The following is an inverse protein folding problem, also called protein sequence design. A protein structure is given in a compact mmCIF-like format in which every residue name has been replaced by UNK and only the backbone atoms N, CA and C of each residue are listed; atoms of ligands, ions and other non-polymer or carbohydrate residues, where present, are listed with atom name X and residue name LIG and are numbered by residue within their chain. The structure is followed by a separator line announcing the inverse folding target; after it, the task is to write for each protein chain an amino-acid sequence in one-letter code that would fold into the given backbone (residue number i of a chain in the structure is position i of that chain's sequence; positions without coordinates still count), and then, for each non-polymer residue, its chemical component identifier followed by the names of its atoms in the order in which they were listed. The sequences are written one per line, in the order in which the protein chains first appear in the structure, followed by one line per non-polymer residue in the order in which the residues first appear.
data_IF_401218760481
#
_entry.id   IF_401218760481
#
_cell.length_a   1.000
_cell.length_b   1.000
_cell.length_c   1.000
_cell.angle_alpha   90.00
_cell.angle_beta   90.00
_cell.angle_gamma   90.00
#
_symmetry.space_group_name_H-M   'P 1'
#
loop_
_entity.id
_entity.type
_entity.pdbx_description
1 polymer ?
#
# COMPACT_ATOMS: atom_id res chain seq x y z
N UNK A 1 -6.38 34.05 -41.77
CA UNK A 1 -5.80 33.92 -42.74
C UNK A 1 -4.02 32.91 -41.30
N UNK A 2 -3.91 31.78 -42.58
CA UNK A 2 -2.70 31.00 -41.83
C UNK A 2 -1.18 31.40 -41.93
N UNK A 3 -0.64 31.58 -40.86
CA UNK A 3 0.66 31.29 -41.35
C UNK A 3 1.36 30.34 -39.92
N UNK A 4 2.17 29.05 -40.32
CA UNK A 4 3.57 28.90 -40.24
C UNK A 4 3.45 27.65 -41.75
N UNK A 5 4.21 27.86 -42.44
CA UNK A 5 4.67 26.35 -43.18
C UNK A 5 6.35 26.83 -42.81
N UNK A 6 6.93 25.59 -42.94
CA UNK A 6 7.64 24.77 -42.76
C UNK A 6 9.21 25.89 -42.98
N UNK A 7 10.91 25.89 -42.15
CA UNK A 7 11.40 25.11 -42.30
C UNK A 7 12.56 26.05 -41.72
N UNK A 8 13.93 25.35 -41.44
CA UNK A 8 14.54 24.50 -41.73
C UNK A 8 15.48 23.92 -40.44
N UNK A 9 16.30 22.32 -40.57
CA UNK A 9 17.40 21.97 -40.20
C UNK A 9 17.86 21.25 -41.08
N UNK A 10 18.63 20.84 -42.30
CA UNK A 10 19.32 19.77 -42.67
C UNK A 10 20.62 20.05 -41.96
N UNK A 11 20.81 19.01 -41.31
CA UNK A 11 22.42 18.66 -41.44
C UNK A 11 22.91 17.22 -41.15
N UNK A 12 24.07 17.21 -41.93
CA UNK A 12 24.29 15.57 -42.94
C UNK A 12 25.13 15.06 -42.21
N UNK A 13 25.17 13.73 -43.09
CA UNK A 13 26.56 12.84 -42.83
C UNK A 13 27.14 12.09 -41.72
N UNK A 14 27.11 11.10 -41.55
CA UNK A 14 28.50 10.24 -41.43
C UNK A 14 28.39 9.04 -40.91
N UNK A 15 28.67 7.89 -41.32
CA UNK A 15 29.46 6.77 -40.82
C UNK A 15 28.16 5.77 -40.40
N UNK A 16 28.63 4.48 -41.99
CA UNK A 16 28.59 3.46 -42.26
C UNK A 16 29.16 2.72 -41.36
N UNK A 17 28.89 1.72 -40.66
CA UNK A 17 29.54 0.90 -39.96
C UNK A 17 28.79 -0.75 -40.48
N UNK A 18 29.94 -1.36 -41.19
CA UNK A 18 29.97 -2.33 -41.98
C UNK A 18 29.33 -3.93 -40.78
N UNK A 19 28.33 -4.23 -42.07
CA UNK A 19 27.79 -5.92 -41.11
C UNK A 19 28.77 -6.53 -41.43
N UNK A 20 29.77 -6.99 -40.34
CA UNK A 20 30.12 -8.08 -39.85
C UNK A 20 29.82 -9.25 -39.68
N UNK A 21 29.44 -10.11 -40.63
CA UNK A 21 28.96 -11.54 -40.43
C UNK A 21 29.56 -12.40 -39.47
N UNK A 22 28.73 -12.72 -38.53
CA UNK A 22 29.01 -13.51 -37.14
C UNK A 22 27.79 -14.98 -37.67
N UNK A 23 29.44 -15.37 -37.90
CA UNK A 23 28.37 -16.99 -39.08
C UNK A 23 28.37 -17.78 -37.58
N UNK A 24 27.39 -19.14 -37.77
CA UNK A 24 26.68 -19.68 -36.60
C UNK A 24 27.87 -21.23 -36.26
N UNK A 25 28.06 -21.15 -35.32
CA UNK A 25 27.90 -22.61 -34.44
C UNK A 25 27.46 -22.56 -33.33
N UNK A 26 25.82 -23.13 -33.40
CA UNK A 26 26.12 -24.92 -33.17
C UNK A 26 25.91 -24.99 -32.01
N UNK A 27 24.90 -25.87 -31.23
CA UNK A 27 24.53 -26.28 -30.14
C UNK A 27 24.82 -26.11 -28.52
N UNK A 28 23.70 -25.76 -27.46
CA UNK A 28 23.67 -26.15 -26.40
C UNK A 28 22.25 -26.29 -26.11
N UNK A 29 21.27 -26.79 -26.44
CA UNK A 29 19.70 -26.69 -25.20
C UNK A 29 20.34 -26.69 -24.02
N UNK A 30 20.10 -25.32 -23.00
CA UNK A 30 19.79 -25.73 -21.84
C UNK A 30 19.18 -24.85 -21.23
N UNK A 31 17.43 -25.01 -21.57
CA UNK A 31 16.54 -24.49 -20.82
C UNK A 31 17.18 -24.92 -19.22
N UNK A 32 17.74 -23.82 -18.69
CA UNK A 32 17.52 -23.59 -17.60
C UNK A 32 16.07 -23.76 -16.22
N UNK A 33 16.18 -24.10 -16.27
CA UNK A 33 14.47 -24.99 -15.57
C UNK A 33 14.81 -24.40 -14.46
N UNK A 34 13.81 -22.65 -14.73
CA UNK A 34 13.80 -21.74 -13.25
C UNK A 34 12.89 -22.80 -12.10
N UNK A 35 13.83 -23.92 -11.66
CA UNK A 35 13.99 -24.07 -10.49
C UNK A 35 14.01 -22.91 -9.73
N UNK A 36 12.84 -21.85 -9.04
CA UNK A 36 12.71 -21.38 -8.28
C UNK A 36 13.05 -21.98 -6.88
N UNK A 37 14.65 -22.18 -6.50
CA UNK A 37 15.00 -22.92 -4.94
C UNK A 37 14.44 -21.53 -4.15
N UNK A 38 13.52 -21.45 -3.87
CA UNK A 38 12.52 -20.54 -2.32
C UNK A 38 13.54 -21.26 -1.68
N UNK A 39 14.47 -20.59 -1.25
CA UNK A 39 15.84 -20.84 -0.03
C UNK A 39 14.34 -20.90 1.33
N UNK A 40 15.10 -22.00 2.26
CA UNK A 40 14.08 -22.05 3.32
C UNK A 40 14.09 -20.67 3.97
N UNK A 41 15.02 -19.78 3.85
CA UNK A 41 15.39 -17.85 4.59
C UNK A 41 13.63 -17.78 3.59
N UNK A 42 13.92 -17.66 2.72
CA UNK A 42 12.80 -17.05 1.19
C UNK A 42 11.30 -17.62 1.88
N UNK A 43 11.14 -18.98 1.73
CA UNK A 43 9.72 -19.13 2.45
C UNK A 43 9.47 -18.98 3.84
N UNK A 44 10.65 -19.13 4.84
CA UNK A 44 10.50 -18.30 6.23
C UNK A 44 9.68 -16.81 5.95
N UNK A 45 10.84 -16.08 5.20
CA UNK A 45 10.05 -14.57 5.12
C UNK A 45 8.93 -14.53 4.64
N UNK A 46 8.25 -14.92 3.84
CA UNK A 46 6.86 -14.66 3.32
C UNK A 46 5.90 -15.37 3.98
N UNK A 47 6.40 -16.62 4.57
CA UNK A 47 5.31 -16.96 6.19
C UNK A 47 5.09 -15.71 7.06
N UNK A 48 6.18 -15.20 7.11
CA UNK A 48 6.00 -14.16 8.32
C UNK A 48 5.38 -12.90 7.94
N UNK A 49 5.61 -12.54 6.60
CA UNK A 49 4.87 -11.29 6.21
C UNK A 49 3.44 -11.25 5.80
N UNK A 50 3.12 -12.58 5.72
CA UNK A 50 1.31 -13.56 5.08
C UNK A 50 1.17 -13.37 6.76
N UNK A 51 1.58 -13.89 7.99
CA UNK A 51 0.79 -13.65 9.46
C UNK A 51 0.91 -12.70 9.87
N UNK A 52 1.87 -11.38 9.55
CA UNK A 52 1.65 -10.09 10.00
C UNK A 52 0.43 -9.04 9.01
N UNK A 53 0.40 -9.42 7.81
CA UNK A 53 -0.76 -8.76 6.80
C UNK A 53 -1.90 -9.20 7.59
N UNK A 54 -1.97 -10.54 8.19
CA UNK A 54 -3.10 -11.30 8.44
C UNK A 54 -3.60 -10.47 9.63
N UNK A 55 -2.98 -10.38 10.62
CA UNK A 55 -2.90 -9.36 11.79
C UNK A 55 -3.28 -7.95 12.04
N UNK A 56 -2.65 -7.65 10.97
CA UNK A 56 -2.73 -6.20 10.41
C UNK A 56 -4.14 -5.87 10.04
N UNK A 57 -4.91 -6.85 9.52
CA UNK A 57 -6.17 -7.17 8.54
C UNK A 57 -7.45 -6.99 9.86
N UNK A 58 -6.72 -7.93 11.19
CA UNK A 58 -8.19 -8.46 11.98
C UNK A 58 -7.70 -7.45 13.11
N UNK A 59 -6.41 -6.72 13.35
CA UNK A 59 -6.35 -5.41 13.84
C UNK A 59 -7.38 -4.30 12.92
N UNK A 60 -7.58 -4.00 11.64
CA UNK A 60 -8.22 -2.92 11.46
C UNK A 60 -9.99 -3.38 11.51
N UNK A 61 -9.96 -4.77 11.39
CA UNK A 61 -11.52 -4.82 12.07
C UNK A 61 -11.81 -4.24 13.08
N UNK A 62 -11.43 -5.02 13.78
CA UNK A 62 -11.30 -4.33 15.46
C UNK A 62 -11.25 -3.18 15.69
N UNK A 63 -10.62 -2.48 15.16
CA UNK A 63 -10.52 -0.72 15.14
C UNK A 63 -12.11 -0.22 14.66
N UNK A 64 -12.68 -0.64 13.31
CA UNK A 64 -13.29 -0.26 13.04
C UNK A 64 -14.95 -0.84 13.51
N UNK A 65 -15.22 -2.31 13.96
CA UNK A 65 -16.06 -2.54 15.20
C UNK A 65 -16.02 -1.73 16.49
N UNK A 66 -14.62 -1.28 16.70
CA UNK A 66 -15.19 -0.52 18.22
C UNK A 66 -14.90 0.89 18.06
N UNK A 67 -14.91 1.50 16.96
CA UNK A 67 -15.18 2.93 16.35
C UNK A 67 -17.03 2.79 16.34
N UNK A 68 -17.68 1.71 15.47
CA UNK A 68 -18.77 1.52 15.21
C UNK A 68 -19.61 1.82 16.67
N UNK A 69 -19.28 1.12 17.67
CA UNK A 69 -19.39 1.24 19.12
C UNK A 69 -19.65 2.17 19.68
N UNK A 70 -18.48 2.93 19.33
CA UNK A 70 -18.19 4.74 19.77
C UNK A 70 -19.18 5.57 19.23
N UNK A 71 -19.09 5.79 18.32
CA UNK A 71 -20.27 6.16 17.35
C UNK A 71 -21.58 6.38 18.42
N UNK A 72 -22.28 5.06 18.45
CA UNK A 72 -23.71 4.93 19.25
C UNK A 72 -23.52 5.28 20.30
N UNK A 73 -22.46 4.96 21.57
CA UNK A 73 -22.45 5.82 22.63
C UNK A 73 -22.61 7.69 22.18
N UNK A 74 -21.81 7.79 21.44
CA UNK A 74 -21.71 9.23 21.41
C UNK A 74 -22.58 9.78 20.86
N UNK A 75 -23.86 9.15 19.96
CA UNK A 75 -25.15 9.26 19.64
C UNK A 75 -26.27 9.53 20.69
N UNK A 76 -26.02 8.31 22.00
CA UNK A 76 -27.10 8.00 22.91
C UNK A 76 -26.66 9.52 23.83
N UNK A 77 -25.47 10.00 24.14
CA UNK A 77 -24.63 10.78 24.92
C UNK A 77 -25.69 12.13 24.58
N UNK A 78 -25.89 12.50 23.07
CA UNK A 78 -26.29 13.76 22.62
C UNK A 78 -28.41 13.68 22.53
N UNK A 79 -28.49 12.35 22.51
CA UNK A 79 -29.91 12.45 22.61
C UNK A 79 -30.11 12.36 24.08
N UNK A 80 -29.55 12.29 25.16
CA UNK A 80 -29.37 12.64 26.64
C UNK A 80 -29.82 13.69 26.77
N UNK A 81 -31.17 14.28 26.78
CA UNK A 81 -31.72 15.70 27.94
C UNK A 81 -31.21 15.83 29.12
N UNK A 82 -31.09 14.75 30.17
CA UNK A 82 -31.33 15.15 31.34
C UNK A 82 -29.64 15.59 31.56
N UNK A 83 -28.93 15.19 30.54
CA UNK A 83 -27.17 16.01 30.99
C UNK A 83 -26.96 17.80 30.43
N UNK A 84 -26.51 18.03 31.46
CA UNK A 84 -26.05 19.72 31.50
C UNK A 84 -25.17 19.50 29.94
N UNK A 85 -24.69 20.80 28.94
CA UNK A 85 -24.03 20.82 27.90
C UNK A 85 -22.44 20.43 28.46
N UNK A 86 -21.91 20.96 29.91
CA UNK A 86 -20.51 20.99 30.08
C UNK A 86 -20.37 19.21 30.48
N UNK A 87 -21.15 18.41 31.25
CA UNK A 87 -21.58 17.35 31.63
C UNK A 87 -20.79 16.05 30.07
N UNK A 88 -21.96 16.83 28.57
CA UNK A 88 -22.12 15.91 28.10
C UNK A 88 -20.57 16.32 27.79
N UNK A 89 -19.93 17.55 27.11
CA UNK A 89 -18.88 17.63 26.32
C UNK A 89 -17.48 16.66 27.05
N UNK A 90 -17.39 16.95 28.55
CA UNK A 90 -16.95 15.73 30.02
C UNK A 90 -16.72 14.50 29.13
N UNK A 91 -17.98 14.20 29.29
CA UNK A 91 -18.33 12.83 28.61
C UNK A 91 -18.01 12.00 27.25
N UNK A 92 -18.27 13.04 26.63
CA UNK A 92 -17.58 13.07 25.23
C UNK A 92 -16.09 12.69 25.01
N UNK A 93 -15.43 14.24 25.80
CA UNK A 93 -13.82 13.67 26.12
C UNK A 93 -13.38 12.69 26.31
N UNK A 94 -13.96 11.90 27.99
CA UNK A 94 -13.53 10.67 28.35
C UNK A 94 -13.71 9.38 27.35
N UNK A 95 -14.64 10.09 26.50
CA UNK A 95 -14.90 8.23 25.05
C UNK A 95 -13.82 8.70 24.86
N UNK A 96 -13.81 9.75 23.42
CA UNK A 96 -12.52 9.91 23.20
C UNK A 96 -11.19 9.31 23.70
N UNK A 97 -10.96 9.84 24.90
CA UNK A 97 -9.47 9.57 25.56
C UNK A 97 -9.26 7.59 26.02
N UNK A 98 -10.61 7.31 26.41
CA UNK A 98 -10.80 5.50 26.38
C UNK A 98 -10.46 5.09 25.13
N UNK A 99 -11.14 5.34 23.82
CA UNK A 99 -10.77 5.02 22.40
C UNK A 99 -9.31 5.68 22.35
N UNK A 100 -8.98 5.94 22.43
CA UNK A 100 -7.56 6.70 22.06
C UNK A 100 -6.39 5.11 22.25
N UNK A 101 -6.75 5.36 23.88
CA UNK A 101 -5.92 3.98 24.81
C UNK A 101 -6.15 3.43 24.30
N UNK A 102 -7.71 2.49 24.12
CA UNK A 102 -7.35 1.06 23.17
C UNK A 102 -6.57 1.33 21.70
N UNK A 103 -6.84 2.16 21.10
CA UNK A 103 -6.00 1.84 20.06
C UNK A 103 -4.65 2.01 20.03
N UNK A 104 -4.08 2.86 21.19
CA UNK A 104 -2.43 2.36 21.45
C UNK A 104 -2.19 1.18 22.19
N UNK A 105 -3.07 0.85 22.88
CA UNK A 105 -2.76 -0.37 23.16
C UNK A 105 -2.92 -1.41 21.81
N UNK A 106 -3.70 -1.88 21.37
CA UNK A 106 -3.89 -2.48 19.87
C UNK A 106 -2.86 -2.62 18.97
N UNK A 107 -1.97 -1.23 18.72
CA UNK A 107 -1.35 -0.93 17.93
C UNK A 107 0.55 -1.47 18.45
N UNK A 108 0.81 -1.34 19.90
CA UNK A 108 1.72 -1.72 20.45
C UNK A 108 2.25 -3.11 21.08
#
# INVERSE_FOLDING_TARGET
MAKVVHQDVSAATTNQVSTAEVSTTEEVAKTVDEAEVETYEQVAFSLQEKEEKKAHGELMLAIIDADEVLQVRVAKLYEDKTLSKDDRVQRFANLINARSQEVELAVC
#
